data_IF_471293104110
#
_entry.id   IF_471293104110
#
_cell.length_a   1.000
_cell.length_b   1.000
_cell.length_c   1.000
_cell.angle_alpha   90.00
_cell.angle_beta   90.00
_cell.angle_gamma   90.00
#
_symmetry.space_group_name_H-M   'P 1'
#
loop_
_entity.id
_entity.type
_entity.pdbx_description
1 polymer ?
#
# COMPACT_ATOMS: atom_id res chain seq x y z
N UNK A 1 11.41 -6.09 -14.05
CA UNK A 1 10.79 -4.49 -13.22
C UNK A 1 10.06 -4.96 -11.85
N UNK A 2 10.81 -4.42 -10.96
CA UNK A 2 10.51 -4.42 -9.73
C UNK A 2 9.20 -3.54 -9.27
N UNK A 3 8.23 -3.92 -8.85
CA UNK A 3 6.85 -3.76 -8.22
C UNK A 3 6.75 -3.55 -6.60
N UNK A 4 5.65 -2.98 -6.57
CA UNK A 4 5.11 -3.28 -5.07
C UNK A 4 3.29 -2.99 -5.40
N UNK A 5 2.56 -3.14 -4.86
CA UNK A 5 1.33 -3.48 -4.82
C UNK A 5 0.87 -2.56 -3.55
N UNK A 6 0.44 -1.02 -3.68
CA UNK A 6 -0.07 -0.33 -2.58
C UNK A 6 -1.36 -0.72 -2.23
N UNK A 7 -1.81 -0.80 -1.20
CA UNK A 7 -2.92 -1.23 -0.32
C UNK A 7 -3.87 0.31 -0.15
N UNK A 8 -5.20 0.00 -0.50
CA UNK A 8 -5.95 1.28 -0.29
C UNK A 8 -7.21 0.80 0.22
N UNK A 9 -7.68 1.72 1.47
CA UNK A 9 -8.95 1.63 1.90
C UNK A 9 -10.24 2.13 0.78
N UNK A 10 -11.17 2.44 1.63
CA UNK A 10 -12.48 2.62 1.01
C UNK A 10 -12.65 3.96 0.61
N UNK A 11 -11.63 4.65 0.90
CA UNK A 11 -11.62 6.82 0.88
C UNK A 11 -10.79 6.25 -0.82
N UNK A 12 -9.96 5.34 -0.72
CA UNK A 12 -8.63 5.69 -1.83
C UNK A 12 -7.72 5.76 -1.09
N UNK A 13 -7.60 5.81 0.54
CA UNK A 13 -5.82 6.60 1.12
C UNK A 13 -5.33 4.98 1.53
N UNK A 14 -3.59 5.80 1.18
CA UNK A 14 -2.51 4.49 1.27
C UNK A 14 -2.75 4.25 2.79
N UNK A 15 -2.79 3.03 3.07
CA UNK A 15 -2.99 2.03 4.44
C UNK A 15 -1.44 1.43 4.47
N UNK A 16 -0.80 0.67 3.24
CA UNK A 16 0.36 -0.22 3.29
C UNK A 16 0.58 -0.39 1.67
N UNK A 17 1.94 -1.18 2.07
CA UNK A 17 2.42 -1.67 0.36
C UNK A 17 2.92 -3.16 1.31
N UNK A 18 2.53 -4.05 0.04
CA UNK A 18 2.87 -5.44 -0.38
C UNK A 18 3.98 -5.21 -1.36
N UNK A 19 4.88 -6.49 -1.07
CA UNK A 19 5.70 -6.86 -2.20
C UNK A 19 5.57 -8.05 -3.49
N UNK A 20 4.25 -8.97 -3.13
CA UNK A 20 3.98 -10.22 -2.68
C UNK A 20 2.40 -9.82 -3.40
N UNK A 21 1.71 -10.27 -5.21
CA UNK A 21 0.54 -10.13 -5.00
C UNK A 21 -0.66 -11.34 -4.18
N UNK A 22 0.20 -12.54 -3.68
CA UNK A 22 -0.84 -13.03 -2.77
C UNK A 22 -1.26 -12.34 -1.84
N UNK A 23 0.23 -11.52 -1.12
CA UNK A 23 -0.20 -11.13 0.33
C UNK A 23 -0.90 -9.60 0.02
N UNK A 24 -0.92 -9.23 -1.12
CA UNK A 24 -1.37 -8.03 -1.43
C UNK A 24 -3.36 -8.36 -1.03
N UNK A 25 -3.49 -9.08 -1.48
CA UNK A 25 -4.68 -10.33 -2.13
C UNK A 25 -5.11 -9.98 -1.38
N UNK A 26 -4.58 -11.36 -0.13
CA UNK A 26 -4.90 -11.76 1.28
C UNK A 26 -5.10 -10.16 1.62
N UNK A 27 -4.38 -9.44 2.10
CA UNK A 27 -4.69 -7.88 3.31
C UNK A 27 -5.77 -7.46 3.09
N UNK A 28 -5.84 -7.41 1.63
CA UNK A 28 -6.86 -6.45 0.75
C UNK A 28 -8.56 -7.51 1.26
N UNK A 29 -8.53 -8.84 1.53
CA UNK A 29 -9.94 -9.80 1.75
C UNK A 29 -10.17 -9.52 2.93
N UNK A 30 -8.85 -9.65 3.84
CA UNK A 30 -9.26 -9.22 5.24
C UNK A 30 -9.59 -8.19 6.04
N UNK A 31 -9.62 -6.96 4.85
CA UNK A 31 -9.81 -5.55 5.98
C UNK A 31 -10.93 -4.68 4.33
N UNK A 32 -11.71 -5.65 3.47
CA UNK A 32 -12.51 -4.89 2.65
C UNK A 32 -11.77 -3.67 1.92
N UNK A 33 -10.20 -3.72 1.65
CA UNK A 33 -9.31 -2.92 0.86
C UNK A 33 -9.41 -3.07 -0.97
N UNK A 34 -8.62 -1.88 -1.50
CA UNK A 34 -8.06 -2.41 -3.00
C UNK A 34 -6.83 -2.27 -2.90
N UNK A 35 -6.57 -2.87 -3.72
CA UNK A 35 -4.65 -2.80 -4.20
C UNK A 35 -4.48 -2.11 -5.88
N UNK A 36 -3.57 -1.23 -5.92
CA UNK A 36 -2.93 -1.45 -6.79
C UNK A 36 -1.00 -1.45 -7.47
N UNK A 37 -1.43 -1.97 -8.70
CA UNK A 37 0.18 -2.12 -8.76
C UNK A 37 0.78 -0.81 -9.10
N UNK A 38 2.17 -0.75 -8.38
CA UNK A 38 2.94 0.62 -8.86
C UNK A 38 3.96 0.41 -9.17
N UNK A 39 5.24 0.57 -10.33
CA UNK A 39 6.40 0.52 -10.58
C UNK A 39 7.58 1.01 -9.21
N UNK A 40 8.23 0.20 -8.65
CA UNK A 40 8.99 0.60 -7.80
C UNK A 40 10.31 -0.30 -7.91
N UNK A 41 11.50 0.80 -7.91
CA UNK A 41 12.69 0.23 -8.20
C UNK A 41 13.11 0.33 -7.05
N UNK A 42 13.52 -0.69 -6.44
CA UNK A 42 14.25 -0.93 -5.23
C UNK A 42 15.70 -1.62 -5.55
N UNK A 43 16.85 -0.85 -4.68
CA UNK A 43 18.55 -1.20 -4.73
C UNK A 43 18.69 -1.17 -3.72
N UNK A 44 20.06 -1.67 -3.08
CA UNK A 44 20.42 -2.15 -1.48
C UNK A 44 20.35 -0.73 -0.62
N UNK A 45 20.39 0.59 -1.38
CA UNK A 45 20.17 1.50 -0.65
C UNK A 45 18.53 3.05 -0.67
N UNK A 46 17.84 1.68 -0.84
CA UNK A 46 16.27 2.23 -1.07
C UNK A 46 15.85 1.73 0.16
N UNK A 47 15.51 3.44 0.70
CA UNK A 47 14.24 3.76 2.04
C UNK A 47 12.94 3.79 1.87
N UNK A 48 12.05 2.99 1.70
CA UNK A 48 10.85 3.30 2.52
C UNK A 48 10.10 4.60 3.13
N UNK A 49 9.79 5.82 3.59
CA UNK A 49 9.23 6.53 4.13
C UNK A 49 7.50 6.16 3.97
N UNK A 50 7.33 5.81 5.07
CA UNK A 50 5.30 5.84 5.04
C UNK A 50 4.99 6.92 5.73
N UNK A 51 4.72 8.21 4.71
CA UNK A 51 4.24 9.22 5.78
C UNK A 51 2.30 9.49 5.40
N UNK A 52 1.98 9.43 6.56
CA UNK A 52 0.41 9.50 7.09
C UNK A 52 0.50 10.35 7.72
N UNK A 53 -0.04 11.36 7.25
CA UNK A 53 -0.97 12.80 7.24
C UNK A 53 -1.79 12.52 8.75
N UNK A 54 -2.00 13.11 9.81
CA UNK A 54 -3.19 13.17 10.44
C UNK A 54 -4.44 12.75 9.94
N UNK A 55 -5.13 11.84 10.18
CA UNK A 55 -6.69 11.24 9.79
C UNK A 55 -7.18 12.54 10.73
N UNK A 56 -7.98 13.59 10.06
CA UNK A 56 -8.84 14.54 10.01
C UNK A 56 -9.73 13.91 11.00
N UNK A 57 -10.18 13.53 11.95
CA UNK A 57 -11.60 12.49 12.45
C UNK A 57 -12.91 13.84 11.71
N UNK A 58 -13.09 13.57 11.28
CA UNK A 58 -14.13 14.07 10.27
C UNK A 58 -15.68 13.32 11.30
N UNK A 59 -16.02 14.18 12.07
CA UNK A 59 -17.24 14.06 12.78
C UNK A 59 -18.47 13.38 12.34
#
# INVERSE_FOLDING_TARGET
MNHAFVLQDETGYAVGVAYEEPKARQLCKENNWSYRLVPFYWNKGTEVHVIAGPIDNIK
#
